data_IF_459720082190
#
_entry.id   IF_459720082190
#
_cell.length_a   1.000
_cell.length_b   1.000
_cell.length_c   1.000
_cell.angle_alpha   90.00
_cell.angle_beta   90.00
_cell.angle_gamma   90.00
#
_symmetry.space_group_name_H-M   'P 1'
#
loop_
_entity.id
_entity.type
_entity.pdbx_description
1 polymer ?
#
# COMPACT_ATOMS: atom_id res chain seq x y z
N UNK A 1 4.06 39.12 -11.16
CA UNK A 1 4.94 39.64 -9.64
C UNK A 1 4.60 38.02 -9.17
N UNK A 2 5.91 37.59 -8.90
CA UNK A 2 5.96 36.50 -7.99
C UNK A 2 6.26 36.46 -6.75
N UNK A 3 5.28 36.25 -5.74
CA UNK A 3 5.28 36.78 -4.62
C UNK A 3 6.00 35.20 -4.04
N UNK A 4 7.13 35.33 -3.69
CA UNK A 4 7.67 34.02 -2.60
C UNK A 4 7.25 34.09 -1.12
N UNK A 5 6.99 33.32 -0.90
CA UNK A 5 6.51 32.95 0.47
C UNK A 5 7.50 32.17 1.18
N UNK A 6 8.00 32.76 2.20
CA UNK A 6 9.15 32.48 2.91
C UNK A 6 8.44 31.29 3.99
N UNK A 7 8.78 29.97 4.49
CA UNK A 7 8.66 29.10 5.10
C UNK A 7 9.99 28.67 5.84
N UNK A 8 9.50 28.81 7.53
CA UNK A 8 10.35 29.22 8.04
C UNK A 8 10.57 27.10 8.80
N UNK A 9 11.69 26.89 8.99
CA UNK A 9 12.08 25.26 9.09
C UNK A 9 12.10 25.52 10.99
N UNK A 10 11.05 24.66 11.50
CA UNK A 10 11.36 24.25 12.67
C UNK A 10 11.92 22.93 12.55
N UNK A 11 13.18 22.72 13.03
CA UNK A 11 14.05 21.35 13.48
C UNK A 11 13.40 21.13 15.04
N UNK A 12 12.52 19.95 14.83
CA UNK A 12 11.88 20.03 16.04
C UNK A 12 13.08 18.71 17.28
N UNK A 13 14.14 18.68 17.98
CA UNK A 13 14.91 18.14 18.45
C UNK A 13 13.73 17.10 19.23
N UNK A 14 14.37 15.76 19.04
CA UNK A 14 14.00 14.61 19.98
C UNK A 14 14.45 14.84 21.47
N UNK A 15 13.31 14.91 22.35
CA UNK A 15 14.04 14.54 23.85
C UNK A 15 13.42 13.24 24.36
N UNK A 16 13.80 12.45 24.37
CA UNK A 16 13.17 11.55 24.72
C UNK A 16 13.13 10.93 26.65
N UNK A 17 12.20 10.99 27.21
CA UNK A 17 11.73 10.80 28.70
C UNK A 17 11.57 9.58 28.77
N UNK A 18 12.15 8.42 29.43
CA UNK A 18 11.47 7.16 29.83
C UNK A 18 11.01 7.68 30.97
N UNK A 19 9.61 7.57 31.48
CA UNK A 19 9.24 7.58 32.53
C UNK A 19 8.69 6.16 33.21
N UNK A 20 9.11 4.90 33.76
CA UNK A 20 8.61 3.93 33.79
C UNK A 20 8.20 4.12 34.91
N UNK A 21 6.85 3.59 35.12
CA UNK A 21 6.08 3.25 36.58
C UNK A 21 5.43 2.08 35.94
N UNK A 22 5.67 0.92 37.58
CA UNK A 22 5.39 -0.61 37.09
C UNK A 22 4.01 -0.66 38.38
N UNK A 23 3.66 -1.65 37.84
CA UNK A 23 2.87 -2.48 39.52
C UNK A 23 1.36 -1.69 39.44
N UNK A 24 0.20 -2.34 39.54
CA UNK A 24 0.11 -4.09 40.33
C UNK A 24 -1.43 -4.47 39.62
N UNK A 25 -1.06 -5.68 39.53
CA UNK A 25 -1.85 -6.79 39.28
C UNK A 25 -3.34 -7.11 40.47
N UNK A 26 -4.46 -7.24 39.54
CA UNK A 26 -5.31 -7.88 40.73
C UNK A 26 -6.07 -9.01 39.69
N UNK A 27 -5.94 -10.49 40.14
CA UNK A 27 -6.86 -11.47 39.89
C UNK A 27 -8.23 -11.84 40.36
N UNK A 28 -9.37 -11.97 39.23
CA UNK A 28 -10.00 -12.84 39.93
C UNK A 28 -10.60 -13.97 38.93
N UNK A 29 -10.53 -15.06 39.52
CA UNK A 29 -10.92 -16.40 38.59
C UNK A 29 -12.19 -16.41 38.10
N UNK A 30 -13.12 -17.40 37.53
CA UNK A 30 -13.83 -17.92 37.33
C UNK A 30 -14.13 -19.40 36.27
N UNK A 31 -13.88 -20.23 36.81
CA UNK A 31 -13.91 -21.70 36.12
C UNK A 31 -15.14 -22.71 35.70
N UNK A 32 -15.36 -22.52 35.00
CA UNK A 32 -16.13 -23.70 34.67
C UNK A 32 -15.57 -24.60 33.40
N UNK A 33 -15.33 -25.88 33.20
CA UNK A 33 -14.79 -26.81 32.79
C UNK A 33 -15.91 -27.47 31.80
N UNK A 34 -16.22 -27.61 30.23
CA UNK A 34 -16.22 -29.29 30.04
C UNK A 34 -15.47 -29.55 28.93
N UNK A 35 -14.80 -31.13 28.50
CA UNK A 35 -14.32 -31.45 27.57
C UNK A 35 -14.96 -32.42 27.22
N UNK A 36 -15.02 -33.03 25.94
CA UNK A 36 -15.23 -33.59 25.32
C UNK A 36 -14.19 -33.97 24.03
N UNK A 37 -13.38 -34.83 23.66
CA UNK A 37 -12.54 -35.34 22.82
C UNK A 37 -13.45 -36.58 22.14
N UNK A 38 -13.25 -36.63 20.97
CA UNK A 38 -13.01 -38.30 19.79
C UNK A 38 -11.90 -37.96 18.77
N UNK A 39 -10.89 -38.68 18.94
CA UNK A 39 -10.02 -39.49 17.81
C UNK A 39 -10.70 -40.51 17.36
N UNK A 40 -9.97 -41.15 16.24
CA UNK A 40 -9.34 -42.52 15.65
C UNK A 40 -11.06 -42.89 14.14
N UNK A 41 -10.57 -43.56 13.19
CA UNK A 41 -9.12 -43.87 12.72
C UNK A 41 -9.04 -44.27 11.29
N UNK A 42 -7.98 -43.45 10.71
CA UNK A 42 -6.78 -44.94 9.82
C UNK A 42 -7.50 -45.80 9.26
N UNK A 43 -7.20 -45.70 7.78
CA UNK A 43 -6.53 -46.73 6.72
C UNK A 43 -5.60 -46.22 5.43
N UNK A 44 -4.54 -45.75 5.59
CA UNK A 44 -3.20 -47.21 5.15
C UNK A 44 -3.41 -47.35 3.40
N UNK A 45 -2.35 -46.56 2.84
CA UNK A 45 -1.00 -47.05 1.71
C UNK A 45 -1.04 -46.88 0.44
N UNK A 46 -0.33 -46.57 -0.62
CA UNK A 46 1.51 -47.06 -0.66
C UNK A 46 1.77 -46.24 -1.60
N UNK A 47 3.11 -45.82 -0.95
CA UNK A 47 4.61 -46.11 -1.96
C UNK A 47 4.26 -45.93 -3.43
N UNK A 48 5.25 -44.79 -3.90
CA UNK A 48 6.87 -45.01 -4.36
C UNK A 48 7.63 -43.93 -4.80
N UNK A 49 8.60 -43.63 -3.94
CA UNK A 49 9.98 -42.79 -4.21
C UNK A 49 10.61 -43.10 -6.03
N UNK A 50 11.04 -42.33 -6.61
CA UNK A 50 12.35 -42.42 -7.07
C UNK A 50 12.77 -40.88 -7.70
N UNK A 51 14.20 -40.76 -6.98
CA UNK A 51 15.51 -39.85 -7.19
C UNK A 51 16.01 -40.33 -8.07
N UNK A 52 16.34 -39.16 -9.27
CA UNK A 52 17.49 -39.23 -9.84
C UNK A 52 17.84 -37.88 -11.03
N UNK A 53 18.79 -37.33 -9.80
CA UNK A 53 20.04 -36.45 -10.96
C UNK A 53 20.81 -37.87 -11.38
N UNK A 54 21.40 -37.89 -12.77
CA UNK A 54 22.40 -36.15 -12.88
C UNK A 54 22.84 -35.97 -14.82
N UNK A 55 22.81 -34.64 -14.98
CA UNK A 55 23.97 -34.45 -15.53
C UNK A 55 24.17 -32.77 -16.43
N UNK A 56 24.76 -32.27 -16.17
CA UNK A 56 25.27 -31.50 -16.73
C UNK A 56 24.96 -30.73 -18.76
N UNK A 57 24.59 -29.78 -18.89
CA UNK A 57 24.82 -29.72 -20.05
C UNK A 57 24.87 -27.92 -20.13
N UNK A 58 26.02 -26.63 -20.35
CA UNK A 58 25.97 -26.11 -20.96
C UNK A 58 24.81 -25.69 -21.63
N UNK A 59 24.20 -24.43 -21.25
CA UNK A 59 23.18 -24.02 -22.89
C UNK A 59 23.15 -23.00 -22.23
N UNK A 60 23.40 -21.32 -23.48
CA UNK A 60 23.42 -20.04 -23.20
C UNK A 60 21.99 -19.51 -23.12
N UNK A 61 21.34 -19.26 -21.76
CA UNK A 61 20.42 -18.77 -21.99
C UNK A 61 19.92 -17.78 -22.60
N UNK A 62 19.28 -17.64 -23.34
CA UNK A 62 17.62 -16.90 -24.23
C UNK A 62 16.98 -16.87 -22.98
N UNK A 63 16.96 -15.31 -22.71
CA UNK A 63 16.19 -14.89 -21.39
C UNK A 63 14.10 -15.01 -21.97
N UNK A 64 14.15 -16.05 -21.18
CA UNK A 64 12.58 -15.79 -20.93
C UNK A 64 11.54 -14.96 -21.00
N UNK A 65 11.83 -13.94 -22.38
CA UNK A 65 10.88 -12.66 -22.29
C UNK A 65 9.12 -12.72 -22.11
N UNK A 66 8.60 -13.78 -22.84
CA UNK A 66 7.56 -14.06 -22.52
C UNK A 66 6.50 -14.42 -21.11
N UNK A 67 7.49 -15.10 -20.22
CA UNK A 67 7.51 -15.50 -19.26
C UNK A 67 7.32 -14.45 -18.44
N UNK A 68 8.19 -13.03 -18.59
CA UNK A 68 8.23 -11.76 -17.77
C UNK A 68 7.28 -10.80 -18.25
N UNK A 69 6.90 -10.92 -19.46
CA UNK A 69 5.28 -9.91 -19.64
C UNK A 69 4.75 -10.73 -19.70
N UNK A 70 3.79 -11.57 -19.26
CA UNK A 70 2.74 -12.47 -18.72
C UNK A 70 2.68 -11.90 -17.45
N UNK A 71 3.72 -12.31 -16.33
CA UNK A 71 3.65 -11.52 -14.80
C UNK A 71 3.35 -10.07 -14.68
N UNK A 72 3.89 -9.53 -15.12
CA UNK A 72 4.24 -8.36 -15.82
C UNK A 72 2.19 -7.10 -15.78
N UNK A 73 1.86 -8.06 -16.79
CA UNK A 73 0.53 -7.70 -17.62
C UNK A 73 -0.60 -8.31 -16.17
N UNK A 74 -0.35 -9.51 -16.05
CA UNK A 74 -0.98 -10.06 -14.78
C UNK A 74 -1.11 -9.06 -13.52
N UNK A 75 -0.31 -8.43 -13.33
CA UNK A 75 0.27 -7.19 -11.65
C UNK A 75 -0.86 -6.38 -12.33
N UNK A 76 -0.43 -5.83 -13.47
CA UNK A 76 -1.12 -4.51 -13.74
C UNK A 76 -2.89 -4.92 -14.04
N UNK A 77 -3.62 -5.96 -14.66
CA UNK A 77 -4.89 -6.50 -14.34
C UNK A 77 -4.95 -6.83 -13.26
N UNK A 78 -4.09 -6.72 -12.01
CA UNK A 78 -4.83 -7.12 -10.69
C UNK A 78 -4.80 -5.66 -10.21
N UNK A 79 -4.04 -4.67 -10.10
CA UNK A 79 -3.71 -3.09 -9.57
C UNK A 79 -4.94 -2.71 -10.06
N UNK A 80 -5.87 -2.89 -11.75
CA UNK A 80 -7.09 -2.37 -12.33
C UNK A 80 -8.06 -2.87 -12.18
N UNK A 81 -8.41 -4.08 -11.36
CA UNK A 81 -9.02 -4.68 -11.12
C UNK A 81 -9.73 -4.69 -9.29
N UNK A 82 -8.33 -4.49 -8.62
CA UNK A 82 -8.75 -3.68 -7.68
C UNK A 82 -8.81 -2.19 -7.41
N UNK A 83 -8.52 -1.24 -7.97
CA UNK A 83 -8.89 0.07 -7.95
C UNK A 83 -10.47 0.30 -8.37
N UNK A 84 -10.97 -0.53 -9.41
CA UNK A 84 -12.58 -0.06 -9.54
C UNK A 84 -12.83 -0.30 -8.59
N UNK A 85 -12.76 -1.22 -7.73
CA UNK A 85 -13.47 -1.17 -6.21
C UNK A 85 -13.12 -0.23 -4.85
N UNK A 86 -12.33 0.35 -5.46
CA UNK A 86 -11.43 1.43 -4.13
C UNK A 86 -10.49 0.45 -3.48
N UNK A 87 -9.91 -0.29 -3.28
CA UNK A 87 -8.57 -1.29 -3.40
C UNK A 87 -7.59 -1.40 -4.47
N UNK A 88 -6.53 -1.64 -3.29
CA UNK A 88 -5.06 -2.32 -3.60
C UNK A 88 -5.01 -3.56 -3.59
N UNK A 89 -3.24 -3.84 -4.59
CA UNK A 89 -3.65 -5.35 -4.74
C UNK A 89 -3.16 -5.81 -3.42
N UNK A 90 -2.80 -5.27 -2.22
CA UNK A 90 -2.17 -5.98 -0.72
C UNK A 90 -3.31 -5.41 0.87
N UNK A 91 -4.04 -4.87 -0.09
CA UNK A 91 -5.06 -4.40 0.54
C UNK A 91 -6.23 -4.96 0.44
N UNK A 92 -7.37 -5.64 1.75
CA UNK A 92 -9.05 -5.92 1.52
C UNK A 92 -9.98 -4.52 2.14
N UNK A 93 -8.97 -3.67 2.98
CA UNK A 93 -9.84 -2.37 3.19
C UNK A 93 -9.83 -1.49 1.30
N UNK A 94 -11.30 -0.09 1.60
CA UNK A 94 -11.49 0.52 0.82
C UNK A 94 -11.52 1.71 0.76
N UNK A 95 -11.01 2.21 -0.16
CA UNK A 95 -11.05 3.64 -0.27
C UNK A 95 -12.70 4.12 0.16
N UNK A 96 -13.14 5.64 0.09
CA UNK A 96 -14.70 5.55 0.38
C UNK A 96 -15.28 5.18 1.36
N UNK A 97 -15.25 3.49 1.21
CA UNK A 97 -16.14 2.98 2.29
C UNK A 97 -15.38 2.86 3.48
N UNK A 98 -14.52 2.23 3.60
CA UNK A 98 -13.08 2.05 4.84
C UNK A 98 -12.92 3.57 5.89
N UNK A 99 -12.91 2.39 7.08
CA UNK A 99 -12.58 3.59 8.14
C UNK A 99 -11.37 3.16 9.12
N UNK A 100 -10.47 4.29 9.21
CA UNK A 100 -8.78 3.48 9.74
C UNK A 100 -9.27 2.82 11.15
N UNK A 101 -10.22 2.63 12.02
CA UNK A 101 -10.18 1.70 13.09
C UNK A 101 -10.53 0.50 13.17
N UNK A 102 -11.22 0.25 11.61
CA UNK A 102 -11.46 -1.23 10.85
C UNK A 102 -9.69 -1.51 10.62
N UNK A 103 -8.93 -0.77 10.00
CA UNK A 103 -7.95 -1.36 9.77
C UNK A 103 -7.00 -1.62 11.41
N UNK A 104 -6.88 -0.57 11.87
CA UNK A 104 -6.19 -0.91 13.47
C UNK A 104 -6.71 -2.08 14.05
N UNK A 105 -7.74 -2.42 13.99
CA UNK A 105 -8.65 -3.49 14.43
C UNK A 105 -8.21 -4.89 13.70
N UNK A 106 -7.55 -4.74 12.36
CA UNK A 106 -7.19 -5.86 11.90
C UNK A 106 -5.56 -6.24 12.05
N UNK A 107 -5.11 -5.01 11.60
CA UNK A 107 -3.51 -4.65 11.85
C UNK A 107 -2.90 -4.54 13.33
N UNK A 108 -3.56 -4.00 14.23
CA UNK A 108 -2.83 -3.39 14.86
C UNK A 108 -2.89 -2.01 14.87
N UNK A 109 -1.84 -1.08 15.67
CA UNK A 109 -1.62 0.46 15.82
C UNK A 109 -0.56 0.71 14.88
N UNK A 110 -0.79 1.90 13.90
CA UNK A 110 -0.06 2.31 12.86
C UNK A 110 1.34 2.31 13.55
N UNK A 111 2.37 2.35 12.71
CA UNK A 111 3.68 2.44 12.77
C UNK A 111 4.13 4.00 13.16
N UNK A 112 3.61 4.54 11.88
CA UNK A 112 3.67 6.01 12.09
C UNK A 112 2.30 6.80 11.42
N UNK A 113 2.11 8.47 11.85
CA UNK A 113 0.82 9.48 11.65
C UNK A 113 1.28 10.45 11.33
N UNK A 114 1.53 10.80 10.01
CA UNK A 114 1.70 12.19 9.37
C UNK A 114 0.51 12.93 8.84
N UNK A 115 0.33 14.17 9.15
CA UNK A 115 -0.62 14.99 8.43
C UNK A 115 0.41 15.39 7.04
N UNK A 116 -0.27 15.15 5.79
CA UNK A 116 0.30 15.62 4.64
C UNK A 116 -0.85 16.40 4.02
N UNK A 117 -0.32 17.99 4.02
CA UNK A 117 -1.16 19.44 3.50
C UNK A 117 -1.38 18.99 2.37
N UNK A 118 -0.57 18.69 1.06
CA UNK A 118 -0.97 18.49 -0.40
C UNK A 118 -1.41 17.30 -0.56
N UNK A 119 -1.63 16.55 -0.02
CA UNK A 119 -2.67 15.41 0.11
C UNK A 119 -3.67 15.28 0.94
N UNK A 120 -3.87 16.30 1.57
CA UNK A 120 -5.73 16.93 2.31
C UNK A 120 -5.85 15.76 3.16
N UNK A 121 -4.47 15.36 4.28
CA UNK A 121 -5.29 14.13 4.92
C UNK A 121 -3.93 13.78 6.15
N UNK A 122 -4.76 12.78 6.94
CA UNK A 122 -3.51 12.27 7.81
C UNK A 122 -3.38 10.54 7.46
N UNK A 123 -1.86 10.75 7.28
CA UNK A 123 -1.59 9.50 6.41
C UNK A 123 -0.99 8.08 7.85
N UNK A 124 -1.93 7.55 7.90
CA UNK A 124 -1.55 6.27 8.60
C UNK A 124 -0.32 5.33 8.14
N UNK A 125 0.58 4.97 8.50
CA UNK A 125 1.37 3.52 7.86
C UNK A 125 1.69 2.11 8.25
N UNK A 126 1.61 1.42 7.94
CA UNK A 126 2.09 0.06 8.29
C UNK A 126 2.94 -0.11 7.23
N UNK A 127 3.96 -0.69 8.05
CA UNK A 127 5.24 -0.95 7.26
C UNK A 127 5.13 -2.46 7.16
N UNK A 128 4.98 -3.24 7.84
CA UNK A 128 5.12 -4.22 7.75
C UNK A 128 3.90 -4.92 6.81
N UNK A 129 3.16 -4.29 6.80
CA UNK A 129 1.90 -4.30 5.43
C UNK A 129 1.95 -4.27 4.17
N UNK A 130 3.21 -3.24 4.12
CA UNK A 130 4.09 -2.28 3.22
C UNK A 130 2.46 -1.21 2.48
N UNK A 131 1.49 -0.82 3.27
CA UNK A 131 0.71 0.10 2.98
C UNK A 131 0.74 1.55 3.61
N UNK A 132 -0.29 2.72 2.91
CA UNK A 132 -0.78 3.44 4.03
C UNK A 132 -1.66 4.25 3.83
N UNK A 133 -2.52 4.82 4.42
CA UNK A 133 -4.52 4.94 4.56
C UNK A 133 -4.23 6.52 5.04
N UNK A 134 -4.70 7.26 3.90
CA UNK A 134 -5.10 8.59 3.70
C UNK A 134 -6.56 9.08 4.61
N UNK A 135 -6.58 9.53 5.33
CA UNK A 135 -7.82 9.41 5.99
C UNK A 135 -8.31 10.80 6.24
N UNK A 136 -9.47 11.28 6.23
CA UNK A 136 -9.80 12.63 6.27
C UNK A 136 -9.87 12.87 7.55
N UNK A 137 -10.40 13.93 7.60
CA UNK A 137 -10.85 14.20 9.57
C UNK A 137 -12.32 13.64 10.34
N UNK A 138 -12.84 12.60 9.59
CA UNK A 138 -14.16 11.95 9.72
C UNK A 138 -13.47 10.33 9.82
N UNK A 139 -12.31 10.11 9.62
CA UNK A 139 -11.71 8.78 9.51
C UNK A 139 -11.96 7.97 8.78
N UNK A 140 -12.97 8.06 7.55
CA UNK A 140 -13.02 7.91 6.59
C UNK A 140 -11.76 7.56 5.22
N UNK A 141 -11.36 6.57 4.75
CA UNK A 141 -10.10 6.38 4.37
C UNK A 141 -10.32 6.84 2.50
N UNK A 142 -9.75 7.74 2.45
CA UNK A 142 -9.88 8.40 1.19
C UNK A 142 -8.62 8.10 0.01
N UNK A 143 -7.75 7.80 0.33
CA UNK A 143 -6.77 6.97 -0.07
C UNK A 143 -6.07 5.83 0.25
N UNK A 144 -5.66 5.03 -0.71
CA UNK A 144 -4.71 3.43 -0.18
C UNK A 144 -3.75 3.81 -0.97
N UNK A 145 -2.39 3.54 -0.46
CA UNK A 145 -0.75 3.83 -0.84
C UNK A 145 -0.68 2.22 -0.77
N UNK A 146 0.30 1.60 -1.77
CA UNK A 146 0.48 0.31 -1.81
C UNK A 146 2.44 0.86 -1.96
N UNK A 147 2.77 -0.13 -1.01
CA UNK A 147 4.33 0.26 -1.59
C UNK A 147 4.70 -1.81 -1.52
N UNK A 148 4.36 -2.57 -2.29
CA UNK A 148 4.00 -3.72 -2.80
C UNK A 148 5.70 -3.97 -2.98
N UNK A 149 6.41 -5.19 -2.79
CA UNK A 149 7.72 -5.02 -3.35
C UNK A 149 7.55 -5.88 -4.84
N UNK A 150 6.62 -5.61 -5.54
CA UNK A 150 6.17 -6.81 -6.87
C UNK A 150 6.44 -5.40 -7.67
N UNK A 151 5.97 -4.06 -6.95
CA UNK A 151 5.78 -2.58 -7.93
C UNK A 151 7.60 -2.55 -8.35
N UNK A 152 8.12 -3.05 -8.03
CA UNK A 152 9.95 -2.74 -8.72
C UNK A 152 10.25 -3.37 -9.91
N UNK A 153 9.09 -4.40 -9.88
CA UNK A 153 9.40 -5.44 -11.25
C UNK A 153 8.63 -4.37 -12.63
N UNK A 154 8.01 -3.24 -12.39
CA UNK A 154 6.99 -2.58 -13.13
C UNK A 154 8.21 -0.92 -13.40
N UNK A 155 8.07 -0.15 -15.11
CA UNK A 155 8.48 0.81 -15.05
C UNK A 155 7.33 1.33 -15.56
N UNK A 156 7.93 2.77 -16.18
CA UNK A 156 6.79 3.59 -16.27
C UNK A 156 6.31 3.32 -17.83
N UNK A 157 7.31 2.78 -18.94
CA UNK A 157 6.70 2.13 -20.33
C UNK A 157 5.44 1.10 -20.15
N UNK A 158 6.09 0.13 -19.21
CA UNK A 158 5.04 -1.51 -18.37
C UNK A 158 3.75 -0.61 -18.62
N UNK A 159 3.62 0.45 -17.39
CA UNK A 159 2.57 1.11 -17.30
C UNK A 159 1.38 1.84 -18.27
N UNK A 160 2.41 3.05 -18.69
CA UNK A 160 1.82 3.70 -20.50
C UNK A 160 1.37 2.32 -21.18
N UNK A 161 1.61 1.69 -21.76
CA UNK A 161 1.94 0.40 -22.49
C UNK A 161 0.26 -0.44 -22.28
N UNK A 162 0.16 -0.31 -20.78
CA UNK A 162 -1.46 -0.73 -20.36
C UNK A 162 -2.40 -0.14 -20.27
N UNK A 163 -2.12 0.44 -19.48
CA UNK A 163 -3.22 1.79 -19.26
C UNK A 163 -3.28 2.77 -20.37
N UNK A 164 -2.61 2.71 -21.36
CA UNK A 164 -2.48 4.07 -22.26
C UNK A 164 -1.43 5.25 -21.65
N UNK A 165 -2.21 6.39 -22.65
CA UNK A 165 -1.65 8.37 -21.69
C UNK A 165 -2.54 8.36 -20.27
N UNK A 166 -1.61 9.28 -19.71
CA UNK A 166 -2.00 9.46 -18.15
C UNK A 166 -2.63 10.95 -18.75
N UNK A 167 -3.96 10.87 -17.83
CA UNK A 167 -4.42 11.86 -17.91
C UNK A 167 -4.05 13.11 -16.64
N UNK A 168 -3.20 13.08 -16.23
CA UNK A 168 -2.41 13.72 -15.42
C UNK A 168 -1.07 13.03 -15.35
N UNK A 169 -0.14 14.14 -15.33
CA UNK A 169 1.11 14.32 -15.21
C UNK A 169 1.63 15.26 -13.91
N UNK A 170 2.47 15.37 -12.86
CA UNK A 170 2.87 16.21 -12.50
C UNK A 170 4.50 15.76 -11.80
N UNK A 171 5.74 16.48 -11.86
CA UNK A 171 6.88 16.77 -11.68
C UNK A 171 6.62 17.26 -10.15
N UNK A 172 7.00 16.72 -8.70
CA UNK A 172 7.08 17.32 -7.37
C UNK A 172 8.59 17.88 -7.29
N UNK A 173 8.70 18.78 -6.23
CA UNK A 173 9.38 19.46 -6.02
C UNK A 173 10.47 18.59 -4.95
N UNK A 174 10.05 17.57 -4.65
CA UNK A 174 10.53 16.32 -4.02
C UNK A 174 11.15 15.74 -5.02
N UNK A 175 11.41 16.23 -6.76
CA UNK A 175 11.88 15.25 -7.66
C UNK A 175 11.11 14.27 -8.14
N UNK A 176 9.92 13.61 -7.63
CA UNK A 176 9.02 12.81 -7.90
C UNK A 176 8.12 12.84 -8.87
N UNK A 177 7.84 11.94 -10.09
CA UNK A 177 7.33 11.85 -11.09
C UNK A 177 5.81 10.85 -10.87
N UNK A 178 4.62 11.86 -10.88
CA UNK A 178 3.05 11.10 -10.50
C UNK A 178 2.62 11.42 -11.89
N UNK A 179 2.14 10.03 -11.97
CA UNK A 179 1.04 9.61 -13.30
C UNK A 179 -0.40 9.37 -12.95
N UNK A 180 -1.20 9.53 -13.62
CA UNK A 180 -2.48 10.03 -13.00
C UNK A 180 -3.97 9.00 -13.91
N UNK A 181 -4.52 8.24 -13.96
CA UNK A 181 -5.42 7.77 -14.33
C UNK A 181 -6.98 7.56 -13.83
N UNK A 182 -7.94 7.72 -14.58
CA UNK A 182 -9.03 7.85 -13.97
C UNK A 182 -9.49 6.34 -14.28
N UNK A 183 -9.77 5.75 -13.16
CA UNK A 183 -10.47 4.25 -13.22
C UNK A 183 -12.22 4.25 -13.58
N UNK A 184 -12.95 4.94 -12.52
CA UNK A 184 -13.86 5.22 -13.20
C UNK A 184 -14.64 6.45 -11.94
N UNK A 185 -16.03 6.73 -12.19
CA UNK A 185 -16.02 8.19 -11.13
C UNK A 185 -15.89 8.17 -9.97
N UNK A 186 -16.25 7.16 -9.46
CA UNK A 186 -15.65 7.26 -7.85
C UNK A 186 -13.83 7.32 -7.51
N UNK A 187 -13.53 6.76 -8.35
CA UNK A 187 -11.70 6.33 -8.30
C UNK A 187 -10.62 7.26 -9.08
N UNK A 188 -9.77 7.30 -8.77
CA UNK A 188 -8.27 7.65 -9.56
C UNK A 188 -7.37 6.45 -9.41
N UNK A 189 -6.26 6.47 -9.73
CA UNK A 189 -5.00 5.44 -9.48
C UNK A 189 -3.89 6.54 -9.87
N UNK A 190 -3.13 6.61 -9.55
CA UNK A 190 -2.34 7.03 -9.09
C UNK A 190 -0.90 6.34 -9.32
N UNK A 191 0.58 6.32 -9.77
CA UNK A 191 1.93 5.93 -10.02
C UNK A 191 2.74 6.71 -9.80
N UNK A 192 4.21 6.39 -8.57
CA UNK A 192 4.27 7.88 -7.72
C UNK A 192 5.95 7.13 -8.31
N UNK A 193 6.67 7.89 -8.82
CA UNK A 193 8.06 7.46 -9.12
C UNK A 193 9.10 8.15 -8.53
N UNK A 194 10.08 7.39 -7.93
CA UNK A 194 11.02 8.13 -7.02
C UNK A 194 12.30 8.14 -7.95
N UNK A 195 13.41 9.11 -7.62
CA UNK A 195 14.53 8.58 -8.58
C UNK A 195 15.47 8.24 -7.05
N UNK A 196 15.97 7.06 -7.63
CA UNK A 196 16.83 6.24 -6.56
C UNK A 196 18.20 6.76 -6.80
N UNK A 197 19.56 6.40 -5.51
CA UNK A 197 20.38 6.85 -5.87
C UNK A 197 21.65 6.84 -6.86
N UNK A 198 20.87 6.28 -7.82
CA UNK A 198 21.60 6.06 -9.32
C UNK A 198 20.91 6.77 -10.25
N UNK A 199 20.50 7.78 -9.89
CA UNK A 199 19.40 8.25 -10.55
C UNK A 199 18.22 7.55 -11.92
N UNK A 200 17.80 6.61 -11.32
CA UNK A 200 17.34 5.91 -11.90
C UNK A 200 16.09 6.01 -11.36
N UNK A 201 15.29 6.20 -12.56
CA UNK A 201 13.30 6.34 -12.12
C UNK A 201 13.36 4.94 -11.62
N UNK A 202 12.31 4.85 -10.38
CA UNK A 202 11.86 3.32 -9.98
C UNK A 202 10.40 3.56 -9.29
N UNK A 203 9.65 2.73 -9.66
CA UNK A 203 8.06 2.90 -9.24
C UNK A 203 8.09 2.59 -7.84
N UNK A 204 7.99 3.90 -6.54
CA UNK A 204 7.96 3.55 -5.52
C UNK A 204 6.67 3.19 -4.61
N UNK A 205 5.26 3.78 -5.34
CA UNK A 205 3.97 3.04 -4.84
C UNK A 205 3.19 3.36 -5.77
N UNK A 206 1.91 2.48 -5.88
CA UNK A 206 0.87 3.46 -6.49
C UNK A 206 -0.13 3.71 -5.47
N UNK A 207 -1.24 4.37 -5.69
CA UNK A 207 -2.59 4.32 -4.20
C UNK A 207 -3.66 4.79 -5.22
N UNK A 208 -4.79 4.39 -4.61
CA UNK A 208 -6.18 4.41 -5.10
C UNK A 208 -7.30 4.94 -4.46
N UNK A 209 -7.31 6.59 -5.06
CA UNK A 209 -7.76 7.90 -4.33
C UNK A 209 -9.07 7.81 -5.15
N UNK A 210 -10.20 7.94 -3.72
CA UNK A 210 -11.32 8.93 -4.09
C UNK A 210 -11.57 10.22 -3.85
N UNK A 211 -11.98 11.36 -4.54
CA UNK A 211 -11.27 12.67 -4.37
C UNK A 211 -12.39 12.98 -3.72
N UNK A 212 -13.77 12.48 -4.01
CA UNK A 212 -14.49 13.30 -3.54
C UNK A 212 -14.57 13.24 -1.42
N UNK A 213 -13.49 12.33 -0.84
CA UNK A 213 -13.50 12.33 0.29
C UNK A 213 -11.99 12.56 0.63
N UNK A 214 -11.50 14.27 0.12
CA UNK A 214 -10.51 15.25 0.23
C UNK A 214 -11.49 16.77 0.71
N UNK A 215 -12.52 16.72 -0.01
CA UNK A 215 -13.66 18.06 -0.03
C UNK A 215 -13.70 18.48 1.68
N UNK A 216 -13.64 19.58 2.02
CA UNK A 216 -13.68 19.79 3.07
C UNK A 216 -14.82 21.08 3.13
N UNK A 217 -15.73 21.06 3.19
CA UNK A 217 -17.25 22.01 3.32
C UNK A 217 -17.42 23.26 4.44
N UNK A 218 -15.96 22.83 5.30
CA UNK A 218 -16.46 23.69 6.40
C UNK A 218 -15.41 24.53 6.16
N UNK A 219 -14.23 24.69 5.24
CA UNK A 219 -13.18 25.59 4.97
C UNK A 219 -13.78 26.02 3.73
N UNK A 220 -14.21 25.51 2.83
CA UNK A 220 -14.93 26.02 1.22
C UNK A 220 -13.92 25.02 0.28
N UNK A 221 -13.01 24.19 0.86
CA UNK A 221 -12.06 23.57 0.11
C UNK A 221 -12.22 22.25 -0.74
N UNK A 222 -12.58 22.30 -2.14
CA UNK A 222 -12.84 21.23 -2.82
C UNK A 222 -12.08 19.83 -3.06
N UNK A 223 -11.07 20.25 -2.26
CA UNK A 223 -10.64 18.54 -2.30
C UNK A 223 -9.44 18.70 -3.36
N UNK A 224 -8.81 17.51 -3.52
CA UNK A 224 -7.44 17.14 -4.20
C UNK A 224 -8.74 16.37 -5.33
N UNK A 225 -8.26 16.60 -6.72
CA UNK A 225 -8.38 15.92 -7.89
C UNK A 225 -7.47 14.94 -8.16
N UNK A 226 -6.09 14.97 -8.12
CA UNK A 226 -5.44 14.43 -8.53
C UNK A 226 -4.24 14.20 -7.08
#
# INVERSE_FOLDING_TARGET
>A
MKKKVLIITIIATFMISLTVCGYNKSSNDNKSNSSESIEIDKDTSKDSSKEAQPKSTDNLGETNTENVDNYKGDLLNNIKDKSKSGMVINSEFKAKDGIIDEVNNAYGKEDTSNYIAEAKGLYYTFESKNLAFGCNKGDQIFEIRSFDKSLKDLNLEDIISYFGEPQYEVKTELNERIIGYEINYDFKLLFVFSYSKNEKEVLDHYSVLYPHGTVNSMDDDPGREW
#
